data_IF_624711571722
#
_entry.id   IF_624711571722
#
_cell.length_a   1.000
_cell.length_b   1.000
_cell.length_c   1.000
_cell.angle_alpha   90.00
_cell.angle_beta   90.00
_cell.angle_gamma   90.00
#
_symmetry.space_group_name_H-M   'P 1'
#
loop_
_entity.id
_entity.type
_entity.pdbx_description
1 polymer ?
#
# COMPACT_ATOMS: atom_id res chain seq x y z
N UNK A 1 -14.67 -7.40 -0.18
CA UNK A 1 -13.29 -7.80 0.38
C UNK A 1 -12.72 -6.57 0.47
N UNK A 2 -12.49 -6.56 2.09
CA UNK A 2 -11.47 -5.49 2.43
C UNK A 2 -10.47 -5.97 2.70
N UNK A 3 -9.32 -4.78 2.38
CA UNK A 3 -7.96 -4.77 2.04
C UNK A 3 -7.43 -4.27 3.32
N UNK A 4 -6.53 -4.71 4.24
CA UNK A 4 -5.61 -4.41 5.27
C UNK A 4 -4.15 -4.14 5.26
N UNK A 5 -3.73 -2.93 4.44
CA UNK A 5 -2.42 -2.61 4.64
C UNK A 5 -1.28 -1.91 5.28
N UNK A 6 -0.53 -2.44 5.91
CA UNK A 6 0.26 -1.82 7.06
C UNK A 6 1.94 -1.95 6.38
N UNK A 7 2.33 -0.89 6.29
CA UNK A 7 4.35 -0.36 5.89
C UNK A 7 4.85 -1.49 6.64
N UNK A 8 4.43 -1.52 7.91
CA UNK A 8 5.37 -2.44 8.42
C UNK A 8 5.68 -3.44 8.05
N UNK A 9 4.42 -4.37 7.61
CA UNK A 9 4.39 -5.65 6.79
C UNK A 9 4.97 -5.64 5.75
N UNK A 10 4.68 -4.30 4.80
CA UNK A 10 5.54 -4.35 3.56
C UNK A 10 7.51 -4.22 3.58
N UNK A 11 7.85 -4.20 5.18
CA UNK A 11 8.89 -3.88 5.09
C UNK A 11 9.59 -2.41 5.51
N UNK A 12 8.47 -1.28 5.74
CA UNK A 12 9.08 -0.21 5.78
C UNK A 12 8.60 -0.28 7.72
N UNK A 13 9.13 -0.30 8.06
CA UNK A 13 9.45 -0.65 9.99
C UNK A 13 8.87 0.60 10.29
N UNK A 14 9.69 1.93 10.06
CA UNK A 14 9.80 2.74 10.29
C UNK A 14 8.59 3.90 9.91
N UNK A 15 7.55 3.52 9.06
CA UNK A 15 6.30 4.12 8.66
C UNK A 15 5.30 3.12 9.38
N UNK A 16 4.97 3.75 10.29
CA UNK A 16 3.21 3.80 10.93
C UNK A 16 2.09 3.94 9.71
N UNK A 17 2.42 3.74 8.81
CA UNK A 17 1.54 4.08 8.06
C UNK A 17 0.16 2.67 7.69
N UNK A 18 -0.72 2.87 7.65
CA UNK A 18 -2.02 1.96 7.77
C UNK A 18 -3.25 2.64 7.21
N UNK A 19 -3.64 1.86 5.74
CA UNK A 19 -4.22 2.07 4.71
C UNK A 19 -4.89 0.75 5.01
N UNK A 20 -6.54 0.90 5.03
CA UNK A 20 -7.94 0.26 4.57
C UNK A 20 -8.22 0.76 3.51
N UNK A 21 -9.02 -0.58 2.25
CA UNK A 21 -9.48 -0.14 1.60
C UNK A 21 -10.71 -1.21 1.02
N UNK A 22 -11.65 -0.95 0.36
CA UNK A 22 -13.04 -1.66 0.12
C UNK A 22 -12.67 -2.35 -1.20
N UNK A 23 -11.43 -1.81 -2.16
CA UNK A 23 -11.30 -2.67 -3.18
C UNK A 23 -10.12 -2.28 -3.63
N UNK A 24 -9.19 -3.14 -4.25
CA UNK A 24 -7.67 -3.40 -4.92
C UNK A 24 -7.33 -1.95 -5.63
N UNK A 25 -8.62 -1.76 -6.76
CA UNK A 25 -8.08 -0.22 -7.21
C UNK A 25 -8.15 0.71 -5.92
N UNK A 26 -9.11 0.85 -5.05
CA UNK A 26 -8.58 2.36 -4.22
C UNK A 26 -7.53 1.72 -2.97
N UNK A 27 -7.06 0.65 -3.00
CA UNK A 27 -5.32 0.26 -2.20
C UNK A 27 -4.99 1.08 -2.90
N UNK A 28 -4.76 0.62 -4.44
CA UNK A 28 -3.62 1.37 -4.92
C UNK A 28 -3.65 2.36 -5.26
N UNK A 29 -4.45 3.50 -5.36
CA UNK A 29 -5.01 4.62 -4.89
C UNK A 29 -3.86 5.30 -3.90
N UNK A 30 -4.51 4.96 -2.88
CA UNK A 30 -4.18 5.26 -1.46
C UNK A 30 -2.47 4.60 -1.58
N UNK A 31 -2.29 3.59 -1.93
CA UNK A 31 -0.40 3.56 -1.60
C UNK A 31 0.04 4.47 -2.50
N UNK A 32 -0.40 4.56 -3.40
CA UNK A 32 0.62 5.81 -4.47
C UNK A 32 0.10 6.96 -4.39
N UNK A 33 -0.54 7.58 -2.80
CA UNK A 33 -0.53 9.03 -2.47
C UNK A 33 0.38 8.73 -1.76
N UNK A 34 0.17 7.80 -0.56
CA UNK A 34 1.39 7.07 0.57
C UNK A 34 2.29 6.99 0.17
N UNK A 35 3.09 6.82 -1.29
CA UNK A 35 4.09 6.71 -1.32
C UNK A 35 5.23 7.23 -2.11
N UNK A 36 4.39 8.59 -2.05
CA UNK A 36 5.03 10.17 -2.17
C UNK A 36 5.71 10.42 -1.05
N UNK A 37 5.05 10.26 0.13
CA UNK A 37 5.83 10.24 1.19
C UNK A 37 6.95 10.18 1.33
N UNK A 38 7.34 8.96 0.95
CA UNK A 38 8.78 7.94 0.61
C UNK A 38 9.35 8.62 -0.23
N UNK A 39 9.28 9.64 -0.87
CA UNK A 39 9.56 10.31 -2.15
C UNK A 39 9.72 9.29 -3.43
N UNK A 40 8.43 8.48 -3.87
CA UNK A 40 8.39 7.64 -4.67
C UNK A 40 7.36 8.28 -5.59
N UNK A 41 7.31 9.39 -6.25
CA UNK A 41 6.68 10.16 -7.34
C UNK A 41 5.63 9.11 -7.90
N UNK A 42 6.24 8.32 -8.69
CA UNK A 42 5.79 7.43 -9.98
C UNK A 42 6.18 6.11 -9.46
N UNK A 43 5.35 5.19 -8.66
CA UNK A 43 5.48 4.06 -8.13
C UNK A 43 5.34 3.22 -9.51
N UNK A 44 5.75 1.80 -9.61
CA UNK A 44 5.86 1.15 -10.83
C UNK A 44 4.78 -0.08 -10.60
N UNK A 45 4.18 -0.55 -11.49
CA UNK A 45 2.85 -1.06 -11.17
C UNK A 45 3.37 -2.78 -10.57
N UNK A 46 4.21 -3.26 -11.09
CA UNK A 46 5.43 -3.95 -9.56
C UNK A 46 5.15 -4.02 -8.52
N UNK A 47 6.27 -2.65 -8.25
CA UNK A 47 5.76 -2.38 -6.63
C UNK A 47 4.63 -1.80 -5.96
N UNK A 48 3.62 -1.77 -6.89
CA UNK A 48 1.97 -1.87 -6.21
C UNK A 48 1.71 -2.59 -5.85
N UNK A 49 1.69 -4.10 -6.93
CA UNK A 49 0.92 -4.93 -7.07
C UNK A 49 1.73 -5.91 -5.80
N UNK A 50 3.21 -5.44 -5.17
CA UNK A 50 3.88 -6.04 -4.50
C UNK A 50 3.31 -5.53 -2.85
N UNK A 51 3.21 -4.41 -2.79
CA UNK A 51 2.31 -3.56 -1.60
C UNK A 51 0.71 -3.78 -1.88
N UNK A 52 -0.27 -4.62 -2.83
CA UNK A 52 -1.30 -5.41 -2.30
C UNK A 52 -1.14 -6.45 -1.84
N UNK A 53 -0.41 -6.73 -2.67
CA UNK A 53 0.39 -8.32 -2.27
C UNK A 53 0.26 -9.10 -0.77
N UNK A 54 0.99 -7.78 -0.35
CA UNK A 54 1.47 -7.81 1.18
C UNK A 54 0.14 -7.30 2.17
N UNK A 55 -0.66 -6.93 1.52
CA UNK A 55 -1.87 -6.44 2.00
C UNK A 55 -2.50 -7.65 2.79
N UNK A 56 -3.64 -7.55 4.22
CA UNK A 56 -4.16 -8.57 4.62
C UNK A 56 -5.70 -8.71 3.64
N UNK A 57 -5.97 -9.31 2.91
CA UNK A 57 -7.39 -9.38 2.43
C UNK A 57 -8.50 -9.87 3.69
N UNK A 58 -9.60 -9.54 4.10
CA UNK A 58 -10.70 -9.48 4.98
C UNK A 58 -11.74 -9.46 4.36
#
# INVERSE_FOLDING_TARGET
MSYDFRCRDAGAPTCGGHITAESEQELRDKLTAHLRKHGVDTPNETLLDHLVASAERR
#
